data_IF_770869287756
#
_entry.id   IF_770869287756
#
_cell.length_a   1.000
_cell.length_b   1.000
_cell.length_c   1.000
_cell.angle_alpha   90.00
_cell.angle_beta   90.00
_cell.angle_gamma   90.00
#
_symmetry.space_group_name_H-M   'P 1'
#
loop_
_entity.id
_entity.type
_entity.pdbx_description
1 polymer ?
#
# COMPACT_ATOMS: atom_id res chain seq x y z
N UNK A 1 26.81 4.45 6.11
CA UNK A 1 26.08 3.15 6.21
C UNK A 1 26.51 2.64 4.92
N UNK A 2 26.71 0.93 5.03
CA UNK A 2 27.29 -0.04 4.43
C UNK A 2 26.56 -1.19 4.14
N UNK A 3 26.15 -1.74 2.69
CA UNK A 3 25.75 -2.80 2.62
C UNK A 3 27.05 -4.43 2.54
N UNK A 4 26.68 -5.27 3.48
CA UNK A 4 27.70 -6.45 3.48
C UNK A 4 26.54 -7.44 3.33
N UNK A 5 27.00 -8.55 2.40
CA UNK A 5 26.61 -9.65 2.12
C UNK A 5 27.17 -11.10 3.00
N UNK A 6 26.44 -11.20 4.06
CA UNK A 6 26.27 -11.99 5.06
C UNK A 6 27.06 -13.20 4.28
N UNK A 7 27.78 -13.54 5.66
CA UNK A 7 28.46 -15.02 5.18
C UNK A 7 28.11 -16.23 6.26
N UNK A 8 28.51 -17.56 6.25
CA UNK A 8 28.19 -18.54 7.43
C UNK A 8 28.64 -18.22 8.55
N UNK A 9 30.11 -17.11 8.70
CA UNK A 9 30.70 -16.64 10.46
C UNK A 9 29.67 -15.58 10.74
N UNK A 10 28.74 -15.15 9.74
CA UNK A 10 28.03 -13.67 10.73
C UNK A 10 26.98 -14.75 11.34
N UNK A 11 26.58 -15.16 11.47
CA UNK A 11 25.26 -16.28 11.87
C UNK A 11 24.78 -15.74 13.28
N UNK A 12 26.06 -15.89 13.87
CA UNK A 12 25.78 -15.07 15.82
C UNK A 12 25.40 -13.68 15.63
N UNK A 13 26.47 -13.06 15.00
CA UNK A 13 25.45 -11.41 14.71
C UNK A 13 24.06 -11.50 13.74
N UNK A 14 24.15 -12.10 12.65
CA UNK A 14 22.16 -12.33 12.81
C UNK A 14 21.13 -12.58 13.73
N UNK A 15 21.39 -13.55 14.37
CA UNK A 15 21.02 -14.38 15.50
C UNK A 15 20.74 -12.94 16.80
N UNK A 16 22.07 -11.72 16.98
CA UNK A 16 21.99 -11.66 17.78
C UNK A 16 20.93 -9.99 17.51
N UNK A 17 20.94 -9.45 16.82
CA UNK A 17 20.18 -8.53 16.15
C UNK A 17 18.61 -9.05 16.08
N UNK A 18 18.48 -9.97 15.53
CA UNK A 18 17.25 -10.76 15.37
C UNK A 18 16.86 -10.69 17.13
N UNK A 19 17.26 -11.19 17.76
CA UNK A 19 16.88 -11.56 18.93
C UNK A 19 16.63 -10.64 20.18
N UNK A 20 17.78 -9.34 20.11
CA UNK A 20 17.72 -8.46 20.76
C UNK A 20 16.58 -7.30 20.32
N UNK A 21 16.32 -7.22 19.03
CA UNK A 21 14.89 -6.41 18.32
C UNK A 21 13.68 -7.17 18.89
N UNK A 22 13.38 -8.22 18.64
CA UNK A 22 12.33 -9.25 18.56
C UNK A 22 11.89 -8.56 20.48
N UNK A 23 12.89 -9.41 21.59
CA UNK A 23 12.80 -9.15 23.26
C UNK A 23 12.62 -7.39 23.17
N UNK A 24 13.03 -6.65 22.88
CA UNK A 24 12.81 -5.52 23.16
C UNK A 24 11.66 -4.73 22.91
N UNK A 25 11.31 -4.94 21.45
CA UNK A 25 10.54 -4.06 20.72
C UNK A 25 9.10 -4.83 20.77
N UNK A 26 9.10 -6.43 20.53
CA UNK A 26 7.65 -6.64 20.25
C UNK A 26 6.67 -7.20 22.25
N UNK A 27 7.32 -7.05 23.10
CA UNK A 27 6.74 -7.19 24.34
C UNK A 27 5.45 -5.81 23.96
N UNK A 28 5.53 -4.45 23.05
CA UNK A 28 4.82 -3.78 23.43
C UNK A 28 3.62 -4.13 22.45
N UNK A 29 3.55 -5.24 21.42
CA UNK A 29 2.44 -5.34 20.52
C UNK A 29 2.04 -7.00 20.44
N UNK A 30 3.03 -7.78 21.57
CA UNK A 30 2.47 -9.17 21.02
C UNK A 30 2.80 -10.01 23.10
N UNK A 31 1.96 -10.85 23.27
CA UNK A 31 2.05 -11.44 23.90
C UNK A 31 3.12 -12.42 24.04
N UNK A 32 3.36 -12.51 25.37
CA UNK A 32 5.08 -13.74 25.89
C UNK A 32 5.24 -14.85 24.83
N UNK A 33 3.78 -15.78 24.95
CA UNK A 33 3.95 -16.71 23.78
C UNK A 33 4.40 -16.74 22.56
N UNK A 34 3.83 -15.83 21.70
CA UNK A 34 3.70 -14.93 20.42
C UNK A 34 5.65 -14.10 20.67
N UNK A 35 6.18 -13.81 21.43
CA UNK A 35 7.61 -13.39 21.50
C UNK A 35 8.28 -14.79 21.25
N UNK A 36 7.90 -15.82 22.24
CA UNK A 36 8.62 -17.01 22.32
C UNK A 36 8.49 -17.80 20.99
N UNK A 37 7.67 -17.54 20.39
CA UNK A 37 7.37 -18.11 18.95
C UNK A 37 8.23 -17.81 18.11
N UNK A 38 8.33 -16.04 18.29
CA UNK A 38 9.45 -15.63 17.11
C UNK A 38 10.73 -15.87 17.23
N UNK A 39 11.04 -15.95 18.61
CA UNK A 39 12.69 -16.24 18.82
C UNK A 39 12.83 -17.83 18.48
N UNK A 40 11.99 -18.61 18.86
CA UNK A 40 11.98 -20.24 18.42
C UNK A 40 12.29 -20.27 17.00
N UNK A 41 11.48 -19.28 15.93
CA UNK A 41 11.35 -19.29 14.53
C UNK A 41 12.84 -19.08 13.73
N UNK A 42 13.43 -18.03 15.02
CA UNK A 42 14.46 -17.25 14.30
C UNK A 42 15.69 -17.70 15.60
N UNK A 43 15.40 -19.16 15.75
CA UNK A 43 16.64 -20.06 15.97
C UNK A 43 18.35 -20.47 15.17
N UNK A 44 19.09 -20.28 15.58
CA UNK A 44 20.20 -20.77 14.99
C UNK A 44 20.33 -21.34 13.93
N UNK A 45 19.64 -22.75 14.27
CA UNK A 45 19.20 -23.57 13.11
C UNK A 45 18.68 -23.29 12.14
N UNK A 46 17.65 -22.27 12.11
CA UNK A 46 16.68 -22.04 11.52
C UNK A 46 17.10 -20.65 10.56
N UNK A 47 18.33 -19.85 11.04
CA UNK A 47 18.64 -19.03 10.67
C UNK A 47 20.26 -19.33 9.80
N UNK A 48 20.79 -20.87 10.06
CA UNK A 48 21.66 -21.33 9.59
C UNK A 48 21.08 -21.66 7.79
N UNK A 49 20.19 -22.43 8.19
CA UNK A 49 19.78 -23.09 6.57
C UNK A 49 18.95 -21.80 6.17
N UNK A 50 18.22 -20.78 6.36
CA UNK A 50 18.23 -18.97 5.61
C UNK A 50 19.74 -18.57 5.14
N UNK A 51 20.84 -18.86 5.71
CA UNK A 51 21.96 -18.18 5.07
C UNK A 51 22.30 -19.09 4.14
N UNK A 52 21.81 -20.12 4.04
CA UNK A 52 22.36 -21.53 2.96
C UNK A 52 21.75 -20.85 1.64
N UNK A 53 20.27 -20.42 1.65
CA UNK A 53 19.28 -20.69 0.67
C UNK A 53 18.92 -19.10 0.69
N UNK A 54 19.18 -18.46 1.10
CA UNK A 54 18.52 -16.71 1.46
C UNK A 54 19.95 -16.14 0.95
N UNK A 55 19.16 -14.55 0.02
CA UNK A 55 20.44 -13.84 0.10
C UNK A 55 20.38 -13.00 1.15
N UNK A 56 21.11 -13.38 2.22
CA UNK A 56 21.36 -12.22 3.38
C UNK A 56 22.13 -11.18 3.29
N UNK A 57 21.88 -10.13 4.03
CA UNK A 57 22.50 -8.76 3.77
C UNK A 57 22.58 -8.40 5.70
N UNK A 58 23.97 -7.40 6.00
CA UNK A 58 24.28 -6.88 7.13
C UNK A 58 24.08 -4.93 6.68
N UNK A 59 23.38 -4.38 7.14
CA UNK A 59 23.50 -3.05 7.43
C UNK A 59 24.86 -2.69 8.59
N UNK A 60 25.85 -2.16 8.03
CA UNK A 60 27.42 -1.33 8.90
C UNK A 60 27.21 -0.34 8.48
N UNK A 61 27.41 0.36 9.97
CA UNK A 61 27.37 2.01 10.47
C UNK A 61 28.44 2.00 11.20
N UNK A 62 29.29 3.32 10.63
CA UNK A 62 30.61 2.95 11.27
C UNK A 62 31.75 2.00 12.07
N UNK A 63 31.96 1.00 11.17
CA UNK A 63 32.10 -0.27 11.89
C UNK A 63 31.32 -1.11 12.51
N UNK A 64 30.37 -0.49 12.91
CA UNK A 64 29.54 -1.57 13.95
C UNK A 64 28.42 -2.14 12.96
N UNK A 65 27.88 -3.46 12.71
CA UNK A 65 26.73 -4.23 12.39
C UNK A 65 25.10 -3.87 13.01
N UNK A 66 24.50 -3.25 12.45
CA UNK A 66 23.55 -2.23 13.26
C UNK A 66 22.33 -3.37 12.65
N UNK A 67 22.09 -4.03 11.79
CA UNK A 67 20.77 -4.56 11.22
C UNK A 67 21.02 -5.49 10.14
N UNK A 68 20.30 -5.95 10.23
CA UNK A 68 19.96 -7.59 8.96
C UNK A 68 18.74 -7.44 8.11
N UNK A 69 18.51 -7.68 7.02
CA UNK A 69 17.73 -8.08 5.75
C UNK A 69 17.69 -9.30 5.18
N UNK A 70 16.98 -9.36 4.66
CA UNK A 70 17.29 -10.74 3.56
C UNK A 70 16.16 -11.16 1.93
N UNK A 71 16.95 -11.68 1.38
CA UNK A 71 16.11 -11.84 0.32
C UNK A 71 15.85 -13.46 -0.22
N UNK A 72 14.78 -13.73 -0.43
CA UNK A 72 14.42 -15.29 -0.86
C UNK A 72 13.22 -15.24 -2.04
N UNK A 73 13.96 -15.26 -3.25
CA UNK A 73 13.44 -15.16 -4.90
C UNK A 73 12.50 -13.54 -4.52
N UNK A 74 11.52 -13.37 -4.32
CA UNK A 74 10.98 -11.53 -4.57
C UNK A 74 10.48 -11.88 -2.86
N UNK A 75 10.33 -12.30 -1.99
CA UNK A 75 9.74 -12.35 -0.91
C UNK A 75 11.40 -11.66 0.47
N UNK A 76 11.05 -10.54 0.65
CA UNK A 76 11.74 -9.82 2.06
C UNK A 76 11.50 -10.26 3.14
N UNK A 77 12.62 -10.78 4.17
CA UNK A 77 12.50 -11.40 5.20
C UNK A 77 13.54 -10.79 6.21
N UNK A 78 12.85 -10.83 7.50
CA UNK A 78 14.36 -10.52 8.48
C UNK A 78 15.00 -9.14 8.25
N UNK A 79 13.59 -8.29 7.96
CA UNK A 79 14.37 -7.04 8.33
C UNK A 79 14.23 -6.48 9.84
N UNK A 80 15.03 -6.51 10.36
CA UNK A 80 16.01 -6.30 11.96
C UNK A 80 16.48 -5.10 11.46
N UNK A 81 16.48 -3.53 12.49
CA UNK A 81 17.42 -2.78 13.24
C UNK A 81 17.55 -2.91 14.33
N UNK A 82 18.93 -2.68 14.83
CA UNK A 82 19.15 -2.82 16.61
C UNK A 82 17.87 -1.65 17.09
N UNK A 83 17.77 -2.09 18.40
CA UNK A 83 16.61 -0.83 18.38
C UNK A 83 17.12 0.81 18.78
N UNK A 84 18.33 0.56 19.53
CA UNK A 84 18.94 2.15 19.34
C UNK A 84 19.12 2.82 17.99
N UNK A 85 18.80 1.94 16.91
CA UNK A 85 19.54 2.74 15.73
C UNK A 85 17.71 2.98 14.37
N UNK A 86 17.05 2.38 15.57
CA UNK A 86 15.71 2.55 15.22
C UNK A 86 15.03 4.01 14.57
N UNK A 87 13.85 4.20 13.87
CA UNK A 87 13.79 5.59 13.16
C UNK A 87 14.72 6.55 13.12
N UNK A 88 15.85 6.04 12.60
CA UNK A 88 17.19 6.85 11.97
C UNK A 88 17.27 6.46 10.41
N UNK A 89 16.18 5.60 9.56
CA UNK A 89 16.19 6.11 7.74
C UNK A 89 16.87 4.52 8.06
N UNK A 90 17.79 4.14 9.14
CA UNK A 90 18.69 2.46 8.20
C UNK A 90 17.12 1.55 7.76
N UNK A 91 16.25 1.21 8.26
CA UNK A 91 15.28 0.07 7.52
C UNK A 91 14.56 0.13 6.48
N UNK A 92 14.83 2.11 6.45
CA UNK A 92 14.49 2.22 4.48
C UNK A 92 15.24 2.03 3.78
N UNK A 93 17.01 2.03 4.21
CA UNK A 93 18.04 2.36 3.42
C UNK A 93 18.18 0.66 3.22
N UNK A 94 17.91 -0.49 4.13
CA UNK A 94 18.14 -1.80 3.98
C UNK A 94 16.82 -2.35 2.86
N UNK A 95 15.75 -1.61 3.33
CA UNK A 95 14.93 -2.28 2.32
C UNK A 95 14.94 -1.45 1.00
N UNK A 96 15.27 -0.42 0.90
CA UNK A 96 15.57 0.45 -0.68
C UNK A 96 16.87 -0.79 -1.38
N UNK A 97 18.01 -1.23 -0.58
CA UNK A 97 18.66 -2.44 -1.24
C UNK A 97 17.99 -3.64 -1.30
N UNK A 98 16.94 -4.07 -1.15
CA UNK A 98 16.58 -5.46 -1.00
C UNK A 98 15.33 -5.13 -2.20
N UNK A 99 14.64 -4.19 -2.43
CA UNK A 99 13.90 -3.55 -3.31
C UNK A 99 14.67 -4.07 -4.80
N UNK A 100 15.72 -3.05 -5.07
CA UNK A 100 17.01 -3.36 -5.66
C UNK A 100 17.16 -4.02 -6.53
N UNK A 101 17.88 -5.37 -5.75
CA UNK A 101 18.59 -6.87 -5.37
C UNK A 101 17.33 -7.08 -6.10
N UNK A 102 15.93 -7.60 -5.98
CA UNK A 102 14.83 -8.01 -6.23
C UNK A 102 14.80 -7.65 -7.50
N UNK A 103 14.96 -6.22 -8.00
CA UNK A 103 15.18 -5.84 -9.37
C UNK A 103 15.57 -6.20 -10.44
N UNK A 104 16.87 -6.58 -10.16
CA UNK A 104 17.97 -7.14 -10.23
C UNK A 104 18.28 -8.79 -11.06
N UNK A 105 17.61 -9.40 -10.44
CA UNK A 105 16.95 -10.78 -10.44
C UNK A 105 16.22 -10.52 -11.16
N UNK A 106 15.37 -9.78 -12.03
CA UNK A 106 14.40 -9.68 -12.81
C UNK A 106 12.59 -9.79 -12.08
N UNK A 107 12.55 -9.43 -10.80
CA UNK A 107 11.49 -9.42 -10.14
C UNK A 107 10.43 -8.05 -10.12
N UNK A 108 9.65 -7.99 -11.06
CA UNK A 108 8.81 -6.58 -11.29
C UNK A 108 7.90 -6.86 -9.60
N UNK A 109 8.00 -7.38 -8.42
CA UNK A 109 7.16 -7.38 -7.13
C UNK A 109 7.64 -7.91 -6.44
N UNK A 110 7.57 -7.49 -4.89
CA UNK A 110 8.25 -7.92 -4.11
C UNK A 110 7.02 -7.93 -2.58
N UNK A 111 6.92 -9.55 -2.10
CA UNK A 111 6.11 -10.11 -1.20
C UNK A 111 6.78 -9.99 0.10
N UNK A 112 6.03 -9.81 1.22
CA UNK A 112 6.31 -9.56 2.13
C UNK A 112 5.79 -10.26 3.62
N UNK A 113 6.09 -10.87 4.54
CA UNK A 113 5.43 -10.87 5.86
C UNK A 113 5.85 -10.12 7.19
N UNK A 114 4.74 -9.32 7.31
CA UNK A 114 5.25 -8.10 8.60
C UNK A 114 4.45 -8.29 9.96
N UNK A 115 5.32 -7.88 11.09
CA UNK A 115 4.91 -8.04 12.19
C UNK A 115 4.20 -6.58 12.55
N UNK A 116 3.73 -6.62 13.20
CA UNK A 116 2.79 -5.69 13.79
C UNK A 116 3.57 -3.73 13.92
N UNK A 117 4.86 -4.65 14.45
CA UNK A 117 5.92 -3.40 14.81
C UNK A 117 6.11 -2.80 13.15
N UNK A 118 6.41 -3.47 12.10
CA UNK A 118 6.68 -2.97 11.24
C UNK A 118 5.85 -2.76 10.07
N UNK A 119 4.47 -3.20 10.18
CA UNK A 119 3.38 -2.89 9.44
C UNK A 119 3.58 -1.30 8.82
N UNK A 120 3.77 -0.09 9.96
CA UNK A 120 3.72 1.18 8.89
C UNK A 120 4.54 1.95 8.59
N UNK A 121 5.54 1.14 8.57
CA UNK A 121 7.01 1.49 8.00
C UNK A 121 7.18 0.58 6.31
N UNK A 122 6.50 -0.20 6.51
CA UNK A 122 6.06 -0.74 4.84
C UNK A 122 4.77 -0.09 4.17
N UNK A 123 3.64 0.05 5.13
CA UNK A 123 2.78 1.00 4.30
C UNK A 123 3.13 2.65 3.93
N UNK A 124 4.26 2.68 4.38
CA UNK A 124 4.30 4.42 4.35
C UNK A 124 5.44 4.43 2.95
N UNK A 125 6.27 2.71 2.78
CA UNK A 125 7.12 2.96 1.72
C UNK A 125 6.43 1.98 0.72
N UNK A 126 5.06 2.13 0.14
CA UNK A 126 4.61 2.06 -0.70
C UNK A 126 3.98 0.29 -0.98
N UNK A 127 4.35 -0.39 -0.25
CA UNK A 127 3.83 -1.51 0.19
C UNK A 127 1.97 -1.77 0.64
N UNK A 128 1.39 -2.53 0.41
CA UNK A 128 -0.11 -2.82 0.03
C UNK A 128 -0.37 -4.11 0.96
N UNK A 129 -0.93 -4.13 2.00
CA UNK A 129 -1.58 -5.35 2.26
C UNK A 129 -2.32 -5.98 1.44
N UNK A 130 -1.84 -7.20 1.18
CA UNK A 130 -2.38 -8.70 0.52
C UNK A 130 -3.73 -9.71 1.34
N UNK A 131 -3.24 -9.24 2.64
CA UNK A 131 -3.42 -10.45 3.35
C UNK A 131 -3.42 -10.42 4.52
N UNK A 132 -4.15 -10.60 5.67
CA UNK A 132 -4.55 -10.85 7.08
C UNK A 132 -4.42 -11.76 7.53
N UNK A 133 -3.11 -12.59 8.14
CA UNK A 133 -2.88 -13.57 8.83
C UNK A 133 -2.99 -13.89 10.21
N UNK A 134 -3.81 -15.26 11.08
CA UNK A 134 -4.05 -15.41 12.09
C UNK A 134 -3.55 -16.27 12.43
N UNK A 135 -2.41 -16.85 13.25
CA UNK A 135 -2.26 -18.17 13.71
C UNK A 135 -2.41 -18.48 15.35
N UNK A 136 -2.34 -19.32 15.84
CA UNK A 136 -2.56 -19.95 17.08
C UNK A 136 -1.30 -20.72 17.61
N UNK A 137 -0.40 -20.07 18.37
CA UNK A 137 1.09 -20.20 18.52
C UNK A 137 0.70 -21.96 19.80
N UNK A 138 1.71 -22.70 20.00
CA UNK A 138 1.65 -23.83 21.09
C UNK A 138 1.15 -23.35 22.43
N UNK A 139 1.43 -21.87 22.92
CA UNK A 139 1.20 -21.60 23.97
C UNK A 139 -0.24 -21.14 24.14
N UNK A 140 -0.76 -21.79 22.75
CA UNK A 140 -2.28 -21.07 22.72
C UNK A 140 -3.04 -19.71 22.65
N UNK A 141 -2.10 -18.98 22.62
CA UNK A 141 -1.47 -17.09 22.18
C UNK A 141 -1.87 -17.37 20.21
N UNK A 142 -2.45 -16.07 19.71
CA UNK A 142 -2.64 -16.04 18.25
C UNK A 142 -1.67 -14.94 18.07
N UNK A 143 -0.44 -15.20 17.23
CA UNK A 143 -0.10 -14.05 16.24
C UNK A 143 -1.00 -14.06 15.21
N UNK A 144 -0.89 -12.30 15.01
CA UNK A 144 -1.40 -11.77 13.81
C UNK A 144 -0.33 -10.95 13.26
N UNK A 145 -0.35 -10.99 11.60
CA UNK A 145 0.28 -10.44 10.75
C UNK A 145 0.02 -10.10 9.77
N UNK A 146 0.24 -9.24 8.58
CA UNK A 146 -0.14 -9.15 7.05
C UNK A 146 0.59 -9.58 6.43
N UNK A 147 0.23 -10.25 5.51
CA UNK A 147 1.25 -10.32 4.32
C UNK A 147 0.99 -9.05 3.34
N UNK A 148 2.23 -8.64 2.72
CA UNK A 148 1.83 -6.71 1.97
C UNK A 148 3.23 -7.58 0.54
N UNK A 149 2.36 -6.60 -0.39
CA UNK A 149 3.36 -6.69 -1.52
C UNK A 149 3.36 -5.15 -1.84
N UNK A 150 4.56 -5.02 -2.88
CA UNK A 150 5.12 -3.71 -3.81
C UNK A 150 5.16 -4.09 -5.34
N UNK A 151 4.98 -3.36 -5.82
CA UNK A 151 5.17 -3.48 -7.66
C UNK A 151 6.23 -2.49 -7.74
N UNK A 152 7.63 -2.92 -8.01
CA UNK A 152 8.72 -2.05 -8.41
C UNK A 152 9.13 -1.57 -9.64
N UNK A 153 8.30 -2.17 -10.83
CA UNK A 153 8.39 -1.12 -12.09
C UNK A 153 7.57 -0.25 -11.75
N UNK A 154 6.99 0.69 -10.94
CA UNK A 154 6.57 2.29 -10.68
C UNK A 154 5.21 2.05 -10.65
N UNK A 155 4.53 3.24 -10.90
CA UNK A 155 3.01 3.56 -10.13
C UNK A 155 1.96 2.35 -11.68
N UNK A 156 1.03 2.45 -11.21
CA UNK A 156 -0.27 1.08 -11.53
C UNK A 156 -0.54 2.15 -12.83
N UNK A 157 -0.63 3.56 -12.07
CA UNK A 157 -0.97 4.51 -13.73
C UNK A 157 0.22 5.95 -13.21
N UNK A 158 -0.19 6.69 -14.42
CA UNK A 158 0.61 7.76 -14.54
C UNK A 158 -0.20 9.05 -13.59
N UNK A 159 -1.18 8.65 -12.71
CA UNK A 159 -1.87 9.68 -12.08
C UNK A 159 -2.42 8.77 -10.83
N UNK A 160 -2.36 9.18 -9.81
CA UNK A 160 -2.95 8.77 -8.44
C UNK A 160 -3.82 9.43 -7.94
N UNK A 161 -5.08 8.74 -7.90
CA UNK A 161 -6.11 9.65 -7.52
C UNK A 161 -6.53 9.10 -5.93
N UNK A 162 -5.63 8.49 -5.35
CA UNK A 162 -5.74 8.31 -3.69
C UNK A 162 -5.89 9.44 -3.21
N UNK A 163 -7.02 9.24 -2.42
CA UNK A 163 -7.10 10.34 -1.54
C UNK A 163 -7.73 11.94 -2.31
N UNK A 164 -7.94 12.14 -3.53
CA UNK A 164 -8.11 13.12 -4.47
C UNK A 164 -9.82 13.44 -4.22
N UNK A 165 -10.42 14.38 -3.96
CA UNK A 165 -11.11 14.85 -4.01
C UNK A 165 -11.52 16.34 -5.08
N UNK A 166 -12.37 15.80 -5.72
CA UNK A 166 -13.31 16.56 -6.78
C UNK A 166 -14.56 17.06 -6.89
N UNK A 167 -14.79 18.14 -7.07
CA UNK A 167 -16.20 18.26 -7.61
C UNK A 167 -16.47 19.23 -8.75
N UNK A 168 -18.02 18.91 -9.65
CA UNK A 168 -18.22 19.27 -10.96
C UNK A 168 -18.23 20.62 -10.76
N UNK A 169 -17.59 20.82 -12.07
CA UNK A 169 -18.04 22.02 -12.80
C UNK A 169 -18.91 22.90 -14.09
N UNK A 170 -18.93 21.25 -14.35
CA UNK A 170 -20.17 21.43 -15.66
C UNK A 170 -20.66 20.02 -16.06
N UNK A 171 -21.72 20.11 -15.95
CA UNK A 171 -22.50 18.94 -16.81
C UNK A 171 -23.44 18.95 -17.87
N UNK A 172 -24.04 18.31 -18.49
CA UNK A 172 -25.13 18.24 -19.27
C UNK A 172 -26.29 18.26 -19.03
N UNK A 173 -27.32 18.62 -19.77
CA UNK A 173 -28.53 18.71 -18.82
C UNK A 173 -29.50 17.69 -18.50
N UNK A 174 -28.86 16.63 -18.71
CA UNK A 174 -29.53 15.21 -18.34
C UNK A 174 -28.67 14.71 -17.08
N UNK A 175 -27.74 15.34 -16.77
CA UNK A 175 -27.27 14.68 -15.95
C UNK A 175 -27.37 15.20 -14.74
N UNK A 176 -27.22 14.16 -13.00
CA UNK A 176 -27.99 14.70 -11.94
C UNK A 176 -26.72 15.38 -10.88
N UNK A 177 -25.55 15.59 -11.38
CA UNK A 177 -24.50 15.93 -10.80
C UNK A 177 -24.18 17.60 -10.85
N UNK A 178 -23.81 18.20 -9.87
CA UNK A 178 -23.56 19.79 -10.04
C UNK A 178 -22.38 19.89 -9.49
N UNK A 179 -22.21 21.73 -9.14
CA UNK A 179 -21.37 22.10 -8.37
C UNK A 179 -20.82 21.85 -6.80
N UNK A 180 -22.19 21.20 -6.31
CA UNK A 180 -22.83 20.72 -5.06
C UNK A 180 -22.24 19.11 -4.99
N UNK A 181 -21.98 18.24 -5.69
CA UNK A 181 -21.72 17.46 -6.19
C UNK A 181 -19.81 16.95 -5.77
N UNK A 182 -19.71 16.53 -4.42
CA UNK A 182 -18.27 16.15 -4.35
C UNK A 182 -17.81 14.59 -4.30
N UNK A 183 -16.78 14.53 -4.76
CA UNK A 183 -16.07 13.00 -4.85
C UNK A 183 -15.15 12.76 -4.24
N UNK A 184 -15.10 12.09 -3.28
CA UNK A 184 -14.43 10.94 -2.55
C UNK A 184 -13.55 10.25 -3.10
N UNK A 185 -12.03 10.04 -4.04
CA UNK A 185 -11.54 9.08 -4.56
C UNK A 185 -10.69 8.21 -4.13
N UNK A 186 -10.42 7.11 -4.14
CA UNK A 186 -9.44 6.61 -3.44
C UNK A 186 -9.44 4.92 -4.48
N UNK A 187 -8.04 5.04 -4.63
CA UNK A 187 -7.26 3.71 -5.33
C UNK A 187 -6.64 2.86 -4.95
N UNK A 188 -6.52 1.84 -5.13
CA UNK A 188 -5.75 0.34 -4.83
C UNK A 188 -5.11 0.07 -6.13
N UNK A 189 -4.02 0.12 -6.68
CA UNK A 189 -3.62 -0.27 -7.61
C UNK A 189 -4.44 0.12 -9.16
N UNK A 190 -5.01 -0.22 -9.82
CA UNK A 190 -5.58 -0.59 -11.45
C UNK A 190 -6.85 0.30 -10.68
N UNK A 191 -7.30 -0.18 -9.46
CA UNK A 191 -8.58 -0.44 -9.37
C UNK A 191 -8.94 1.27 -8.62
N UNK A 192 -10.19 1.82 -8.56
CA UNK A 192 -10.47 3.23 -8.35
C UNK A 192 -12.27 2.87 -7.91
N UNK A 193 -12.20 3.98 -7.12
CA UNK A 193 -13.59 4.04 -6.36
C UNK A 193 -13.85 5.04 -5.48
N UNK A 194 -14.97 5.68 -5.22
CA UNK A 194 -15.10 6.77 -4.78
C UNK A 194 -16.73 6.72 -4.28
N UNK A 195 -16.92 7.31 -2.84
CA UNK A 195 -18.37 8.16 -2.48
C UNK A 195 -18.09 9.84 -2.66
N UNK A 196 -19.60 9.26 -3.36
CA UNK A 196 -20.11 11.14 -3.72
C UNK A 196 -21.39 11.04 -3.42
N UNK A 197 -21.45 12.52 -3.30
CA UNK A 197 -22.98 13.24 -1.93
C UNK A 197 -23.24 14.60 -2.49
N UNK A 198 -24.34 15.12 -2.70
CA UNK A 198 -24.29 16.90 -2.96
C UNK A 198 -24.87 17.04 -4.36
N UNK A 199 -26.00 18.39 -3.80
CA UNK A 199 -26.78 18.72 -5.07
C UNK A 199 -28.38 18.02 -4.46
N UNK A 200 -28.23 17.28 -6.04
CA UNK A 200 -29.12 15.83 -6.13
C UNK A 200 -28.89 15.06 -5.44
N UNK A 201 -27.88 14.46 -5.43
CA UNK A 201 -27.49 13.26 -4.87
C UNK A 201 -27.07 13.26 -3.23
N UNK A 202 -28.39 11.89 -2.92
CA UNK A 202 -28.14 11.98 -1.40
C UNK A 202 -26.69 10.83 -1.20
N UNK A 203 -26.64 10.24 -1.72
CA UNK A 203 -25.39 8.98 -1.74
C UNK A 203 -25.38 8.17 -2.78
N UNK A 204 -24.17 8.01 -2.99
CA UNK A 204 -23.61 7.93 -4.44
C UNK A 204 -22.43 6.80 -4.18
N UNK A 205 -22.18 6.09 -5.45
CA UNK A 205 -20.52 5.01 -4.98
C UNK A 205 -20.23 4.76 -6.67
N UNK A 206 -18.51 4.66 -6.97
CA UNK A 206 -18.23 4.43 -8.03
C UNK A 206 -17.44 3.28 -8.14
N UNK A 207 -17.33 2.26 -8.86
CA UNK A 207 -15.84 1.59 -8.98
C UNK A 207 -15.67 0.90 -10.23
N UNK A 208 -14.46 1.06 -10.58
CA UNK A 208 -14.06 0.62 -11.64
C UNK A 208 -12.57 0.55 -11.96
N UNK A 209 -11.97 0.51 -13.04
CA UNK A 209 -10.33 0.58 -13.09
C UNK A 209 -9.82 1.39 -13.97
N UNK A 210 -8.39 2.12 -12.78
CA UNK A 210 -7.34 3.16 -13.54
C UNK A 210 -6.51 2.84 -15.05
N UNK A 211 -6.68 3.24 -16.03
CA UNK A 211 -5.77 2.32 -17.15
C UNK A 211 -4.20 3.57 -17.04
N UNK A 212 -3.23 2.86 -17.37
CA UNK A 212 -1.73 3.01 -17.30
C UNK A 212 -1.44 4.44 -17.66
N UNK A 213 -1.80 5.34 -18.50
CA UNK A 213 -2.12 6.93 -19.00
C UNK A 213 -2.74 7.34 -17.77
N UNK A 214 -3.55 6.79 -17.45
CA UNK A 214 -4.53 7.61 -16.14
C UNK A 214 -5.73 7.59 -16.40
N UNK A 215 -6.45 6.99 -17.49
CA UNK A 215 -7.88 7.17 -17.93
C UNK A 215 -8.41 6.51 -17.27
N UNK A 216 -9.92 6.43 -16.62
CA UNK A 216 -10.59 5.84 -15.94
C UNK A 216 -12.11 5.31 -16.72
N UNK A 217 -12.01 4.16 -16.08
CA UNK A 217 -13.79 3.18 -16.87
C UNK A 217 -13.95 2.72 -15.82
N UNK A 218 -15.79 3.04 -15.42
CA UNK A 218 -15.75 2.49 -13.71
C UNK A 218 -18.29 2.82 -14.29
N UNK A 219 -18.64 2.08 -13.50
CA UNK A 219 -19.67 2.07 -13.41
C UNK A 219 -19.97 2.92 -11.86
N UNK A 220 -21.01 3.07 -11.85
CA UNK A 220 -21.48 4.33 -10.89
C UNK A 220 -22.95 3.76 -10.13
N UNK A 221 -23.47 4.20 -9.37
CA UNK A 221 -24.93 4.54 -8.66
C UNK A 221 -25.00 5.55 -7.91
N UNK A 222 -26.40 5.53 -7.53
CA UNK A 222 -27.08 6.87 -6.20
C UNK A 222 -28.23 6.51 -6.35
N UNK A 223 -28.60 7.46 -5.17
CA UNK A 223 -29.62 7.62 -4.37
C UNK A 223 -29.74 9.00 -4.76
N UNK A 224 -30.79 9.72 -5.62
CA UNK A 224 -30.97 11.19 -5.41
C UNK A 224 -31.95 12.06 -4.77
N UNK A 225 -32.27 12.47 -4.42
CA UNK A 225 -33.11 13.35 -3.29
C UNK A 225 -35.10 13.06 -3.51
N UNK A 226 -35.00 12.54 -4.61
CA UNK A 226 -36.40 12.29 -5.28
C UNK A 226 -36.64 10.44 -4.40
N UNK A 227 -35.78 9.73 -4.11
CA UNK A 227 -35.32 8.51 -3.33
C UNK A 227 -35.47 7.51 -4.99
N UNK A 228 -35.11 8.05 -6.02
CA UNK A 228 -34.93 7.46 -7.37
C UNK A 228 -33.51 6.70 -7.04
N UNK A 229 -33.28 5.16 -7.63
CA UNK A 229 -31.88 4.71 -7.90
C UNK A 229 -31.56 4.65 -9.03
N UNK A 230 -30.25 5.63 -9.35
CA UNK A 230 -29.77 5.91 -10.50
C UNK A 230 -28.45 4.80 -10.84
N UNK A 231 -28.05 4.63 -11.93
CA UNK A 231 -26.87 3.38 -12.67
C UNK A 231 -26.46 4.30 -13.65
N UNK A 232 -25.51 3.84 -14.15
CA UNK A 232 -24.63 4.26 -15.12
C UNK A 232 -23.02 3.47 -15.17
N UNK A 233 -22.86 3.78 -16.45
CA UNK A 233 -21.26 3.62 -16.72
C UNK A 233 -20.54 4.91 -17.48
N UNK A 234 -19.38 4.92 -16.70
CA UNK A 234 -18.34 6.05 -17.55
C UNK A 234 -16.69 5.74 -17.61
N UNK A 235 -16.72 6.69 -19.08
CA UNK A 235 -15.36 6.71 -19.41
C UNK A 235 -14.82 8.10 -18.99
N UNK A 236 -13.81 7.83 -18.61
CA UNK A 236 -13.22 9.97 -17.75
C UNK A 236 -11.50 9.84 -18.01
N UNK A 237 -11.09 10.99 -19.41
CA UNK A 237 -10.11 11.01 -19.45
C UNK A 237 -9.53 12.36 -18.47
N UNK A 238 -8.44 12.16 -18.32
CA UNK A 238 -7.58 13.09 -17.31
C UNK A 238 -6.88 14.13 -18.41
N UNK A 239 -6.92 15.51 -17.73
CA UNK A 239 -5.93 16.66 -18.16
C UNK A 239 -5.34 17.60 -16.99
N UNK A 240 -3.94 17.49 -16.61
CA UNK A 240 -3.01 17.95 -15.89
C UNK A 240 -3.58 19.39 -15.60
N UNK A 241 -3.73 20.52 -15.48
CA UNK A 241 -4.02 21.91 -15.13
C UNK A 241 -3.06 22.86 -15.12
N UNK A 242 -2.66 23.66 -15.54
CA UNK A 242 -1.22 24.65 -15.50
C UNK A 242 -1.11 24.70 -14.03
N UNK A 243 -1.87 24.52 -12.97
CA UNK A 243 -1.85 24.70 -11.37
C UNK A 243 -1.10 23.32 -10.83
N UNK A 244 -1.27 22.31 -11.52
CA UNK A 244 -0.87 20.97 -11.11
C UNK A 244 -2.45 20.06 -10.69
N UNK A 245 -3.49 20.85 -10.90
CA UNK A 245 -4.86 20.10 -10.47
C UNK A 245 -5.29 18.70 -11.54
N UNK A 246 -5.85 17.94 -10.91
CA UNK A 246 -6.08 17.50 -12.07
C UNK A 246 -8.05 17.85 -12.41
N UNK A 247 -8.22 17.99 -13.87
CA UNK A 247 -9.24 17.78 -14.76
C UNK A 247 -9.61 16.43 -14.86
N UNK A 248 -10.91 15.78 -14.73
CA UNK A 248 -11.60 14.88 -15.35
C UNK A 248 -12.68 15.10 -16.39
N UNK A 249 -12.58 14.49 -17.85
CA UNK A 249 -13.72 14.95 -19.10
C UNK A 249 -13.85 13.62 -18.69
N UNK A 250 -15.23 13.30 -18.90
CA UNK A 250 -16.11 12.29 -18.62
C UNK A 250 -17.31 11.97 -19.47
N UNK A 251 -17.31 10.72 -20.04
CA UNK A 251 -18.48 10.33 -21.10
C UNK A 251 -19.11 9.43 -20.09
N UNK A 252 -20.39 9.47 -19.90
CA UNK A 252 -21.42 8.74 -19.20
C UNK A 252 -22.47 8.32 -20.22
N UNK A 253 -23.10 6.95 -19.94
CA UNK A 253 -24.11 6.86 -20.12
C UNK A 253 -25.29 6.10 -19.13
N UNK A 254 -26.40 6.18 -18.60
CA UNK A 254 -27.49 5.42 -18.20
C UNK A 254 -27.51 4.38 -18.27
N UNK A 255 -27.89 3.48 -17.41
CA UNK A 255 -27.93 2.00 -17.71
C UNK A 255 -29.48 1.61 -17.22
N UNK A 256 -29.83 2.90 -16.61
CA UNK A 256 -31.23 2.46 -15.99
C UNK A 256 -32.16 4.20 -16.71
N UNK A 257 -33.81 3.59 -16.30
CA UNK A 257 -34.68 5.25 -16.90
C UNK A 257 -34.07 5.22 -18.65
N UNK A 258 -33.94 6.12 -18.93
CA UNK A 258 -33.90 6.97 -20.80
C UNK A 258 -32.79 6.02 -21.29
N UNK A 259 -31.59 5.75 -20.71
CA UNK A 259 -30.50 5.36 -20.92
C UNK A 259 -29.81 5.96 -21.66
N UNK A 260 -30.22 7.44 -21.11
CA UNK A 260 -29.48 8.82 -22.11
C UNK A 260 -28.04 8.36 -21.68
N UNK A 261 -27.50 9.92 -22.24
CA UNK A 261 -25.89 9.43 -22.87
C UNK A 261 -25.60 11.14 -22.36
N UNK A 262 -24.71 11.29 -22.03
CA UNK A 262 -24.10 12.89 -21.67
C UNK A 262 -22.72 12.88 -21.14
N UNK A 263 -21.82 14.31 -20.85
CA UNK A 263 -20.39 14.68 -20.62
C UNK A 263 -20.98 15.52 -19.32
N UNK A 264 -19.29 15.35 -18.89
CA UNK A 264 -19.35 16.36 -17.34
C UNK A 264 -17.81 16.26 -16.91
N UNK A 265 -17.94 17.54 -16.61
CA UNK A 265 -16.33 17.81 -16.33
C UNK A 265 -16.25 17.71 -14.61
N UNK A 266 -15.27 17.64 -13.93
CA UNK A 266 -15.33 17.53 -12.35
C UNK A 266 -13.31 18.02 -12.70
N UNK A 267 -12.93 18.41 -11.26
CA UNK A 267 -12.05 19.60 -11.19
C UNK A 267 -11.72 18.75 -9.76
N UNK A 268 -10.16 18.52 -9.64
CA UNK A 268 -9.72 18.63 -8.35
C UNK A 268 -10.06 19.91 -7.35
N UNK A 269 -9.98 19.63 -5.71
CA UNK A 269 -10.46 20.55 -5.29
C UNK A 269 -8.73 21.23 -4.28
N UNK A 270 -8.32 22.11 -4.20
CA UNK A 270 -7.76 22.47 -3.54
C UNK A 270 -7.49 21.95 -2.08
N UNK A 271 -9.08 21.99 -1.32
CA UNK A 271 -8.86 21.68 -0.11
C UNK A 271 -8.51 20.20 0.44
N UNK A 272 -7.02 20.21 1.28
CA UNK A 272 -6.59 19.38 2.24
C UNK A 272 -7.70 18.89 3.11
N UNK A 273 -8.35 17.63 2.84
CA UNK A 273 -9.38 17.54 3.86
C UNK A 273 -8.23 17.73 5.67
N UNK A 274 -9.09 18.18 6.19
CA UNK A 274 -8.31 18.44 7.71
C UNK A 274 -8.94 17.45 8.11
N UNK A 275 -7.87 16.95 9.15
CA UNK A 275 -8.58 15.45 9.97
C UNK A 275 -8.00 14.35 9.65
#
# INVERSE_FOLDING_TARGET
>A
MRIIKAEPKDINTVHEIVHKTVSAIYPQYYPEGVIKFFLEHHSLNNLKTALEKEYVLLLEDFGQIVGTGALWENEIKRVFILPEFQKKGYGSFLLDELERTAMEKGYCEVVLDTSLPAYRLYQKRGYDPLEFISMTTESGQVLCYYRMSKNLNGKYSAIDYNNKVFVSTSNSDNGEVSDKTVFNYRQWKDIIWACYSGGNIVKGYLVGKCHKDGKLEFSYQHVNTKKEIRTGKCKSIPEILPDGRIRLLESWEWTNGDRSKGSSVIEETREKNGL
#
